data_IF_412741536211
#
_entry.id   IF_412741536211
#
_cell.length_a   1.000
_cell.length_b   1.000
_cell.length_c   1.000
_cell.angle_alpha   90.00
_cell.angle_beta   90.00
_cell.angle_gamma   90.00
#
_symmetry.space_group_name_H-M   'P 1'
#
loop_
_entity.id
_entity.type
_entity.pdbx_description
1 polymer ?
#
# COMPACT_ATOMS: atom_id res chain seq x y z
N UNK A 1 16.49 -70.97 -1.79
CA UNK A 1 16.57 -69.75 -1.27
C UNK A 1 15.78 -68.54 -1.49
N UNK A 2 14.90 -68.57 -0.58
CA UNK A 2 13.94 -67.19 -0.31
C UNK A 2 14.32 -66.35 0.31
N UNK A 3 15.62 -65.54 -0.24
CA UNK A 3 15.98 -64.23 0.62
C UNK A 3 14.60 -63.54 1.33
N UNK A 4 13.88 -63.90 2.44
CA UNK A 4 13.18 -62.88 3.12
C UNK A 4 13.55 -60.82 2.91
N UNK A 5 12.46 -60.40 2.01
CA UNK A 5 12.66 -58.83 2.26
C UNK A 5 12.28 -58.39 3.60
N UNK A 6 13.31 -57.59 3.90
CA UNK A 6 13.42 -56.85 4.66
C UNK A 6 12.84 -55.25 4.62
N UNK A 7 12.28 -55.46 5.70
CA UNK A 7 11.28 -54.20 5.38
C UNK A 7 12.22 -52.90 6.12
N UNK A 8 12.30 -51.68 6.20
CA UNK A 8 12.62 -50.96 6.90
C UNK A 8 11.64 -50.25 7.99
N UNK A 9 12.69 -49.86 8.84
CA UNK A 9 12.15 -49.60 10.02
C UNK A 9 10.99 -48.30 9.97
N UNK A 10 10.11 -48.12 10.40
CA UNK A 10 9.69 -47.07 10.51
C UNK A 10 9.87 -45.41 10.47
N UNK A 11 10.69 -45.51 11.88
CA UNK A 11 11.66 -44.23 12.11
C UNK A 11 12.57 -43.49 10.80
N UNK A 12 12.83 -44.70 10.16
CA UNK A 12 14.16 -44.49 8.80
C UNK A 12 12.91 -43.85 7.41
N UNK A 13 11.61 -44.52 7.54
CA UNK A 13 10.71 -44.07 6.19
C UNK A 13 10.32 -42.16 7.04
N UNK A 14 9.61 -41.84 8.03
CA UNK A 14 9.46 -40.58 8.56
C UNK A 14 10.94 -40.12 8.17
N UNK A 15 12.02 -40.25 8.84
CA UNK A 15 13.11 -39.31 8.39
C UNK A 15 13.73 -39.48 7.19
N UNK A 16 13.23 -40.21 5.88
CA UNK A 16 13.05 -40.12 4.58
C UNK A 16 12.27 -38.72 4.34
N UNK A 17 11.46 -39.08 4.43
CA UNK A 17 10.37 -37.95 4.15
C UNK A 17 10.20 -36.44 4.63
N UNK A 18 10.71 -36.79 5.92
CA UNK A 18 11.55 -35.08 6.35
C UNK A 18 12.87 -34.58 5.77
N UNK A 19 13.46 -34.96 5.28
CA UNK A 19 15.03 -34.75 4.68
C UNK A 19 14.27 -34.22 3.31
N UNK A 20 13.02 -34.95 2.38
CA UNK A 20 12.55 -34.85 0.95
C UNK A 20 11.98 -33.54 1.17
N UNK A 21 10.62 -33.42 2.39
CA UNK A 21 10.04 -32.33 2.76
C UNK A 21 10.89 -30.55 2.84
N UNK A 22 12.03 -31.39 3.89
CA UNK A 22 13.15 -29.80 3.59
C UNK A 22 13.68 -29.32 2.60
N UNK A 23 14.52 -30.40 1.99
CA UNK A 23 14.88 -30.30 0.67
C UNK A 23 13.72 -29.30 -0.58
N UNK A 24 12.53 -29.75 -0.12
CA UNK A 24 11.66 -29.25 -1.38
C UNK A 24 11.01 -28.06 -0.73
N UNK A 25 11.08 -28.01 0.80
CA UNK A 25 10.86 -25.96 1.34
C UNK A 25 11.97 -25.18 0.91
N UNK A 26 13.45 -25.64 1.04
CA UNK A 26 14.19 -25.45 0.48
C UNK A 26 13.85 -24.51 -0.87
N UNK A 27 13.82 -25.58 -1.94
CA UNK A 27 14.14 -25.61 -3.41
C UNK A 27 12.62 -24.17 -3.94
N UNK A 28 11.86 -24.32 -2.55
CA UNK A 28 10.43 -23.16 -3.56
C UNK A 28 10.78 -22.21 -2.55
N UNK A 29 11.48 -21.63 -1.61
CA UNK A 29 11.63 -20.50 -0.66
C UNK A 29 12.99 -19.99 -1.24
N UNK A 30 14.00 -20.35 -1.96
CA UNK A 30 15.22 -19.83 -1.86
C UNK A 30 15.12 -19.44 -3.75
N UNK A 31 14.51 -20.50 -4.70
CA UNK A 31 14.63 -20.29 -5.95
C UNK A 31 13.16 -19.20 -6.69
N UNK A 32 13.71 -18.24 -6.93
CA UNK A 32 12.67 -17.24 -7.39
C UNK A 32 11.47 -17.64 -8.20
N UNK A 33 12.06 -18.77 -9.45
CA UNK A 33 11.15 -18.92 -10.28
C UNK A 33 10.24 -20.15 -9.76
N UNK A 34 9.04 -20.04 -9.78
CA UNK A 34 7.90 -21.26 -9.60
C UNK A 34 8.23 -22.84 -10.39
N UNK A 35 8.19 -22.54 -11.51
CA UNK A 35 8.69 -23.28 -12.36
C UNK A 35 9.94 -24.47 -12.48
N UNK A 36 10.87 -23.52 -11.97
CA UNK A 36 12.35 -23.84 -11.84
C UNK A 36 12.24 -25.09 -10.22
N UNK A 37 11.26 -24.38 -9.36
CA UNK A 37 11.61 -25.28 -8.12
C UNK A 37 10.64 -26.10 -8.03
N UNK A 38 9.45 -26.09 -8.55
CA UNK A 38 8.77 -27.33 -9.10
C UNK A 38 9.69 -28.95 -9.74
N UNK A 39 10.40 -27.99 -10.63
CA UNK A 39 11.08 -29.02 -11.47
C UNK A 39 12.10 -29.97 -10.34
N UNK A 40 13.03 -29.19 -9.81
CA UNK A 40 13.87 -29.23 -9.14
C UNK A 40 13.98 -30.51 -7.71
N UNK A 41 12.09 -30.08 -7.24
CA UNK A 41 10.89 -30.92 -6.12
C UNK A 41 10.95 -32.41 -6.71
N UNK A 42 10.28 -32.14 -8.06
CA UNK A 42 10.20 -33.19 -9.05
C UNK A 42 11.16 -33.83 -9.56
N UNK A 43 12.17 -33.77 -9.50
CA UNK A 43 13.43 -34.42 -10.09
C UNK A 43 14.07 -35.23 -8.35
N UNK A 44 14.35 -34.36 -7.47
CA UNK A 44 14.43 -34.61 -5.95
C UNK A 44 13.81 -36.28 -5.70
N UNK A 45 12.42 -35.75 -5.98
CA UNK A 45 11.46 -36.94 -5.60
C UNK A 45 11.35 -37.93 -6.52
N UNK A 46 11.24 -38.12 -7.43
CA UNK A 46 11.96 -39.33 -8.75
C UNK A 46 13.18 -39.94 -8.71
N UNK A 47 13.86 -39.31 -8.08
CA UNK A 47 15.30 -39.55 -7.72
C UNK A 47 15.05 -41.15 -6.82
N UNK A 48 14.36 -40.03 -5.20
CA UNK A 48 14.01 -41.28 -4.07
C UNK A 48 13.40 -42.41 -4.48
N UNK A 49 12.42 -41.97 -5.60
CA UNK A 49 11.19 -43.94 -6.11
C UNK A 49 12.52 -44.22 -6.51
N UNK A 50 13.40 -43.93 -7.46
CA UNK A 50 14.72 -44.58 -8.07
C UNK A 50 15.45 -45.08 -7.28
N UNK A 51 16.05 -44.59 -6.24
CA UNK A 51 16.64 -45.25 -5.45
C UNK A 51 15.76 -46.38 -3.91
N UNK A 52 14.42 -46.22 -4.04
CA UNK A 52 14.08 -46.93 -3.27
C UNK A 52 13.86 -48.17 -3.83
N UNK A 53 13.82 -48.44 -5.01
CA UNK A 53 13.44 -49.61 -5.82
C UNK A 53 14.72 -50.01 -6.30
N UNK A 54 16.00 -49.14 -6.36
CA UNK A 54 17.19 -50.59 -6.51
C UNK A 54 17.69 -51.11 -5.11
N UNK A 55 17.25 -49.83 -3.86
CA UNK A 55 17.63 -50.80 -2.62
C UNK A 55 16.75 -51.76 -2.32
N UNK A 56 15.54 -52.09 -3.13
CA UNK A 56 14.67 -53.58 -3.08
C UNK A 56 15.30 -53.86 -3.91
N UNK A 57 15.68 -54.15 -5.32
CA UNK A 57 16.06 -54.65 -6.01
C UNK A 57 17.67 -55.42 -5.58
N UNK A 58 18.61 -54.75 -5.33
CA UNK A 58 20.15 -55.34 -4.73
C UNK A 58 20.14 -55.30 -3.68
N UNK A 59 19.56 -55.17 -2.49
CA UNK A 59 19.36 -55.62 -1.53
C UNK A 59 18.56 -55.78 -0.69
N UNK A 60 17.34 -56.17 -1.00
CA UNK A 60 16.33 -56.36 -0.50
C UNK A 60 15.47 -55.98 0.67
N UNK A 61 15.78 -54.82 0.72
CA UNK A 61 15.05 -53.69 1.87
C UNK A 61 14.13 -53.07 0.83
N UNK A 62 12.48 -53.17 1.40
CA UNK A 62 11.54 -52.31 1.46
C UNK A 62 11.25 -50.98 2.07
N UNK A 63 11.92 -50.23 1.06
CA UNK A 63 11.46 -48.77 1.42
C UNK A 63 9.86 -48.32 1.20
N UNK A 64 9.36 -47.32 2.03
CA UNK A 64 7.56 -46.85 1.88
C UNK A 64 8.36 -46.02 0.66
N UNK A 65 7.46 -45.74 -0.54
CA UNK A 65 7.03 -44.67 -1.23
C UNK A 65 6.50 -43.39 -1.11
N UNK A 66 5.50 -44.24 -0.66
CA UNK A 66 4.20 -43.17 -0.40
C UNK A 66 4.26 -41.94 0.68
N UNK A 67 4.90 -42.20 1.58
CA UNK A 67 4.38 -41.52 2.75
C UNK A 67 5.66 -40.41 2.95
N UNK A 68 7.17 -41.02 2.22
CA UNK A 68 7.92 -39.63 2.10
C UNK A 68 7.25 -38.86 0.80
N UNK A 69 6.97 -39.17 0.28
CA UNK A 69 6.33 -38.27 -1.22
C UNK A 69 5.26 -37.70 -0.83
N UNK A 70 4.77 -38.12 0.31
CA UNK A 70 2.79 -37.18 0.32
C UNK A 70 3.48 -35.87 1.78
N UNK A 71 5.17 -36.48 2.24
CA UNK A 71 5.31 -34.95 2.99
C UNK A 71 6.28 -34.03 2.49
N UNK A 72 6.82 -34.48 1.02
CA UNK A 72 7.26 -33.65 0.00
C UNK A 72 6.24 -32.49 -0.69
N UNK A 73 5.22 -33.45 -0.67
CA UNK A 73 3.93 -32.92 -1.54
C UNK A 73 2.98 -31.57 -0.68
N UNK A 74 2.95 -32.47 0.62
CA UNK A 74 2.08 -31.19 1.94
C UNK A 74 3.44 -30.16 2.14
N UNK A 75 4.02 -30.31 2.15
CA UNK A 75 5.49 -29.27 2.34
C UNK A 75 5.74 -28.14 1.05
N UNK A 76 5.42 -28.57 -0.19
CA UNK A 76 5.48 -28.32 -1.08
C UNK A 76 4.70 -27.03 -1.15
N UNK A 77 2.97 -27.38 -0.89
CA UNK A 77 1.85 -26.49 -1.03
C UNK A 77 1.94 -25.44 0.12
N UNK A 78 2.72 -25.99 1.09
CA UNK A 78 2.65 -24.75 2.40
C UNK A 78 3.85 -23.78 2.30
N UNK A 79 4.68 -24.40 1.44
CA UNK A 79 5.99 -23.08 1.36
C UNK A 79 5.67 -22.22 -0.02
N UNK A 80 4.77 -23.11 -0.81
CA UNK A 80 3.89 -22.20 -1.58
C UNK A 80 3.09 -20.83 -1.08
N UNK A 81 2.56 -21.42 -0.22
CA UNK A 81 1.26 -20.51 0.44
C UNK A 81 2.18 -19.77 1.02
N UNK A 82 3.50 -19.58 2.25
CA UNK A 82 3.98 -19.24 3.06
C UNK A 82 4.75 -18.32 1.24
N UNK A 83 5.39 -18.44 0.83
CA UNK A 83 5.86 -17.47 -0.37
C UNK A 83 5.57 -16.78 -0.93
N UNK A 84 3.68 -16.99 -0.99
CA UNK A 84 2.78 -16.12 -1.55
C UNK A 84 2.64 -15.04 -0.37
N UNK A 85 2.47 -15.25 0.51
CA UNK A 85 2.02 -14.29 2.08
C UNK A 85 3.25 -13.54 2.21
N UNK A 86 4.40 -13.92 2.05
CA UNK A 86 5.64 -13.17 2.00
C UNK A 86 5.61 -12.22 0.79
N UNK A 87 5.71 -12.60 -0.04
CA UNK A 87 5.34 -11.75 -1.59
C UNK A 87 4.18 -10.29 -1.65
N UNK A 88 3.11 -11.09 -1.40
CA UNK A 88 2.16 -10.38 -0.99
C UNK A 88 2.30 -9.16 0.01
N UNK A 89 2.93 -9.65 0.85
CA UNK A 89 3.20 -8.32 2.10
C UNK A 89 4.36 -7.28 1.33
N UNK A 90 5.63 -8.22 0.57
CA UNK A 90 6.94 -7.23 0.48
C UNK A 90 5.82 -5.80 -0.72
N UNK A 91 4.78 -6.43 -1.34
CA UNK A 91 4.00 -5.87 -2.82
C UNK A 91 3.25 -4.68 -1.84
N UNK A 92 2.75 -5.04 -1.00
CA UNK A 92 1.71 -3.93 -0.10
C UNK A 92 2.92 -3.09 0.64
N UNK A 93 3.90 -3.17 1.35
CA UNK A 93 4.61 -2.70 1.73
C UNK A 93 5.77 -1.60 0.58
N UNK A 94 6.11 -2.06 -0.22
CA UNK A 94 6.43 -1.11 -1.64
C UNK A 94 5.56 -0.67 -2.24
N UNK A 95 4.25 -0.57 -2.46
CA UNK A 95 3.18 -0.41 -2.98
C UNK A 95 2.47 1.24 -2.03
N UNK A 96 2.62 0.69 -0.89
CA UNK A 96 2.75 2.07 0.24
C UNK A 96 3.50 2.74 0.30
N UNK A 97 5.18 2.33 0.13
CA UNK A 97 5.96 3.46 0.37
C UNK A 97 6.42 4.10 -1.05
N UNK A 98 5.68 3.68 -2.24
CA UNK A 98 6.01 4.47 -3.39
C UNK A 98 4.80 5.78 -3.47
N UNK A 99 3.65 4.96 -3.03
CA UNK A 99 2.54 5.76 -3.22
C UNK A 99 1.95 7.28 -2.05
N UNK A 100 2.60 6.99 -0.87
CA UNK A 100 2.61 7.75 0.74
C UNK A 100 3.38 8.39 1.10
N UNK A 101 2.75 9.32 1.59
CA UNK A 101 4.23 10.46 2.08
C UNK A 101 4.21 10.13 3.81
N UNK A 102 5.83 9.83 3.43
CA UNK A 102 6.28 9.50 5.29
C UNK A 102 6.06 10.29 6.38
N UNK A 103 5.58 11.59 6.04
CA UNK A 103 5.34 12.03 7.38
C UNK A 103 4.20 12.38 7.45
N UNK A 104 3.17 12.17 6.92
CA UNK A 104 1.71 12.24 7.05
C UNK A 104 1.36 11.14 6.62
N UNK A 105 1.25 10.56 5.96
CA UNK A 105 0.82 8.86 5.94
C UNK A 105 -0.40 9.28 5.13
N UNK A 106 -0.72 10.61 4.21
CA UNK A 106 -1.47 10.90 3.10
C UNK A 106 -1.14 10.50 1.55
N UNK A 107 -1.76 10.41 0.72
CA UNK A 107 -1.05 10.18 -1.09
C UNK A 107 0.07 10.81 -0.89
N UNK A 108 1.15 10.37 -1.88
CA UNK A 108 1.92 11.75 -2.19
C UNK A 108 1.80 12.16 -3.76
N UNK A 109 2.60 13.17 -3.69
CA UNK A 109 2.02 13.93 -5.10
C UNK A 109 2.21 13.19 -6.20
N UNK A 110 3.05 11.99 -6.36
CA UNK A 110 3.03 11.37 -7.33
C UNK A 110 1.56 10.45 -7.98
N UNK A 111 0.88 9.85 -6.55
CA UNK A 111 -0.38 9.48 -6.41
C UNK A 111 -1.12 10.45 -7.05
N UNK A 112 -1.35 11.53 -6.68
CA UNK A 112 -2.00 12.61 -6.81
C UNK A 112 -2.49 12.63 -8.31
N UNK A 113 -0.89 12.80 -9.19
CA UNK A 113 -0.54 13.05 -10.67
C UNK A 113 -1.37 11.85 -11.18
N UNK A 114 -1.16 11.12 -10.71
CA UNK A 114 -2.11 9.68 -11.78
C UNK A 114 -3.54 9.31 -11.51
N UNK A 115 -3.74 10.06 -9.97
CA UNK A 115 -4.93 9.61 -9.96
C UNK A 115 -6.08 11.14 -10.81
N UNK A 116 -5.25 12.09 -10.39
CA UNK A 116 -5.91 13.59 -11.46
C UNK A 116 -5.96 12.80 -12.83
N UNK A 117 -4.94 11.98 -13.47
CA UNK A 117 -4.90 11.75 -14.83
C UNK A 117 -6.30 10.35 -14.94
N UNK A 118 -6.63 9.87 -14.02
CA UNK A 118 -7.85 8.83 -14.29
C UNK A 118 -8.67 9.11 -13.93
N UNK A 119 -9.32 10.31 -13.09
CA UNK A 119 -10.53 11.37 -12.95
C UNK A 119 -11.03 11.51 -13.97
N UNK A 120 -9.43 12.54 -14.64
CA UNK A 120 -10.49 13.32 -16.21
C UNK A 120 -10.54 12.16 -17.05
N UNK A 121 -9.90 11.34 -17.21
CA UNK A 121 -10.17 10.11 -18.13
C UNK A 121 -11.59 9.48 -18.33
N UNK A 122 -12.12 9.53 -16.70
CA UNK A 122 -13.21 8.79 -16.10
C UNK A 122 -14.82 9.77 -16.66
N UNK A 123 -13.89 10.92 -15.89
CA UNK A 123 -15.07 12.26 -15.91
C UNK A 123 -15.62 12.61 -17.67
N UNK A 124 -14.40 12.46 -18.73
CA UNK A 124 -14.52 12.46 -19.94
C UNK A 124 -15.73 11.72 -20.64
N UNK A 125 -15.59 10.33 -20.27
CA UNK A 125 -15.84 9.56 -20.97
C UNK A 125 -17.44 8.81 -19.87
N UNK A 126 -17.70 9.23 -18.66
CA UNK A 126 -19.09 9.02 -18.19
C UNK A 126 -19.44 10.13 -17.37
N UNK A 127 -19.44 11.06 -18.20
CA UNK A 127 -19.71 12.66 -17.77
C UNK A 127 -20.33 12.55 -16.10
N UNK A 128 -19.40 12.07 -15.09
CA UNK A 128 -19.56 12.11 -13.92
C UNK A 128 -18.42 13.02 -12.96
N UNK A 129 -19.41 14.03 -12.41
CA UNK A 129 -18.53 14.95 -11.66
C UNK A 129 -17.35 14.50 -10.79
N UNK A 130 -16.29 14.96 -10.48
CA UNK A 130 -15.25 15.51 -9.77
C UNK A 130 -14.93 16.54 -9.46
N UNK A 131 -14.32 16.47 -8.08
CA UNK A 131 -14.30 18.33 -7.78
C UNK A 131 -12.90 18.14 -7.38
N UNK A 132 -11.92 18.96 -6.82
CA UNK A 132 -10.43 19.12 -5.99
C UNK A 132 -10.33 20.03 -5.31
N UNK A 133 -9.76 20.23 -4.23
CA UNK A 133 -9.49 21.13 -3.05
C UNK A 133 -8.13 21.33 -2.88
N UNK A 134 -7.26 22.34 -3.36
CA UNK A 134 -5.73 22.59 -2.66
C UNK A 134 -5.98 23.49 -1.33
N UNK A 135 -5.13 22.72 -0.56
CA UNK A 135 -5.55 23.51 0.93
C UNK A 135 -3.64 23.73 0.87
N UNK A 136 -3.89 24.97 1.61
CA UNK A 136 -2.75 25.41 2.65
C UNK A 136 -2.53 25.84 3.24
N UNK A 137 -1.44 25.30 4.19
CA UNK A 137 -1.43 26.16 5.91
C UNK A 137 -0.88 27.21 6.26
N UNK A 138 -1.83 28.17 6.53
CA UNK A 138 -1.62 29.57 6.79
C UNK A 138 -0.28 29.99 7.35
N UNK A 139 0.24 31.08 7.11
CA UNK A 139 1.45 31.34 7.84
C UNK A 139 2.14 29.90 8.23
N UNK A 140 2.55 28.75 7.93
CA UNK A 140 3.42 27.60 7.66
C UNK A 140 4.77 28.43 8.03
N UNK A 141 5.47 28.91 7.65
CA UNK A 141 6.82 29.66 7.30
C UNK A 141 7.23 30.16 8.81
N UNK A 142 6.24 31.13 9.09
CA UNK A 142 6.13 32.00 10.09
C UNK A 142 5.93 30.97 11.60
N UNK A 143 5.69 29.98 11.37
CA UNK A 143 4.64 28.84 12.31
C UNK A 143 6.15 28.27 12.85
N UNK A 144 7.13 27.48 11.94
CA UNK A 144 8.34 27.19 11.88
C UNK A 144 9.39 27.91 12.20
N UNK A 145 9.69 29.17 12.06
CA UNK A 145 10.50 30.02 12.57
C UNK A 145 10.22 30.47 13.87
N UNK A 146 9.40 29.81 14.35
CA UNK A 146 8.81 30.47 15.88
C UNK A 146 8.96 29.07 16.63
N UNK A 147 8.24 27.90 16.01
CA UNK A 147 8.47 26.66 17.13
C UNK A 147 9.28 25.30 16.58
N UNK A 148 9.71 25.92 15.83
CA UNK A 148 10.89 24.67 15.11
C UNK A 148 10.08 24.11 13.92
N UNK A 149 10.73 23.52 13.50
CA UNK A 149 10.61 22.60 12.17
C UNK A 149 9.72 20.93 12.97
N UNK A 150 10.49 20.47 14.04
CA UNK A 150 9.62 19.54 14.35
C UNK A 150 8.07 19.65 15.02
N UNK A 151 7.73 20.61 15.56
CA UNK A 151 6.53 21.40 15.46
C UNK A 151 5.53 21.26 14.35
N UNK A 152 6.58 22.09 13.07
CA UNK A 152 5.43 21.70 12.03
C UNK A 152 5.18 20.74 11.73
N UNK A 153 5.91 19.91 11.60
CA UNK A 153 5.99 18.26 11.18
C UNK A 153 4.73 17.70 12.29
N UNK A 154 4.73 18.21 13.63
CA UNK A 154 3.82 17.64 14.35
C UNK A 154 2.44 18.46 13.99
N UNK A 155 2.11 19.61 13.48
CA UNK A 155 1.06 20.56 12.71
C UNK A 155 0.53 19.67 11.71
N UNK A 156 1.64 19.48 10.82
CA UNK A 156 1.14 18.44 9.42
C UNK A 156 0.64 17.40 9.59
N UNK A 157 1.07 16.31 10.49
CA UNK A 157 0.46 14.87 10.95
C UNK A 157 -0.93 15.35 11.40
N UNK A 158 -1.05 16.17 12.49
CA UNK A 158 -2.38 16.34 12.67
C UNK A 158 -3.49 17.20 11.75
N UNK A 159 -2.80 18.03 11.13
CA UNK A 159 -3.33 18.56 10.10
C UNK A 159 -4.52 17.39 9.11
N UNK A 160 -3.29 16.56 8.81
CA UNK A 160 -3.35 15.73 7.73
C UNK A 160 -4.43 14.36 8.10
N UNK A 161 -4.26 14.17 8.94
CA UNK A 161 -5.21 13.08 10.16
C UNK A 161 -6.65 14.03 10.46
N UNK A 162 -6.78 14.84 10.70
CA UNK A 162 -8.07 15.84 10.91
C UNK A 162 -9.19 15.62 8.97
N UNK A 163 -8.32 16.36 8.44
CA UNK A 163 -8.02 16.34 6.50
C UNK A 163 -9.23 14.61 6.74
N UNK A 164 -8.15 13.34 6.59
CA UNK A 164 -8.23 12.54 6.36
C UNK A 164 -9.41 11.24 7.03
N UNK A 165 -9.80 11.65 8.45
CA UNK A 165 -10.83 11.55 8.89
C UNK A 165 -12.01 11.95 8.82
N UNK A 166 -12.54 12.93 8.05
CA UNK A 166 -13.25 13.96 7.79
C UNK A 166 -14.01 13.89 6.48
N UNK A 167 -13.21 13.00 5.51
CA UNK A 167 -13.89 12.95 4.17
C UNK A 167 -14.02 11.57 3.76
N UNK A 168 -15.23 10.99 2.60
CA UNK A 168 -15.53 9.91 2.91
C UNK A 168 -14.08 8.98 2.63
N UNK A 169 -14.01 7.58 2.96
CA UNK A 169 -13.09 6.63 2.03
C UNK A 169 -13.00 6.22 0.88
N UNK A 170 -14.16 7.01 -0.44
CA UNK A 170 -13.34 7.33 -1.33
C UNK A 170 -13.37 8.16 -1.66
N UNK A 171 -12.91 9.49 -0.82
CA UNK A 171 -11.62 10.74 -1.38
C UNK A 171 -10.47 10.31 -0.98
N UNK A 172 -9.75 11.27 -1.90
CA UNK A 172 -8.05 11.03 -1.63
C UNK A 172 -7.47 11.97 -1.59
N UNK A 173 -7.19 11.62 -0.51
CA UNK A 173 -6.48 12.81 0.19
C UNK A 173 -4.68 12.96 0.09
N UNK A 174 -4.25 14.07 -0.56
CA UNK A 174 -2.13 14.01 -0.86
C UNK A 174 -1.93 14.93 -0.03
N UNK A 175 -0.65 14.45 -0.01
CA UNK A 175 0.17 15.47 0.52
C UNK A 175 1.01 16.13 -0.72
N UNK A 176 0.45 17.30 -1.40
CA UNK A 176 0.48 18.03 -2.61
C UNK A 176 2.30 18.49 -2.42
N UNK A 177 2.43 19.00 -1.69
CA UNK A 177 4.08 19.95 -1.40
C UNK A 177 4.03 19.67 -0.39
N UNK A 178 5.06 20.80 0.44
CA UNK A 178 5.38 20.76 1.45
C UNK A 178 4.80 21.03 2.54
N UNK A 179 4.05 22.17 2.46
CA UNK A 179 2.61 22.47 3.70
C UNK A 179 1.40 22.82 2.98
N UNK A 180 1.22 22.24 1.59
CA UNK A 180 0.12 22.26 0.83
C UNK A 180 -0.30 20.29 0.72
N UNK A 181 -1.85 20.26 0.97
CA UNK A 181 -2.47 18.68 0.86
C UNK A 181 -3.53 19.54 -0.24
N UNK A 182 -3.78 18.47 -1.21
CA UNK A 182 -4.98 18.15 -2.04
C UNK A 182 -6.19 16.89 -1.87
N UNK A 183 -7.25 17.27 -2.18
CA UNK A 183 -8.77 16.49 -1.92
C UNK A 183 -9.23 16.19 -3.23
N UNK A 184 -8.73 15.01 -3.92
CA UNK A 184 -9.80 14.61 -4.79
C UNK A 184 -11.19 14.24 -4.28
N UNK A 185 -12.70 14.60 -4.71
CA UNK A 185 -13.71 13.72 -4.61
C UNK A 185 -14.06 13.55 -5.47
N UNK A 186 -14.49 12.32 -5.61
CA UNK A 186 -14.98 11.58 -6.54
C UNK A 186 -16.88 11.90 -6.81
N UNK A 187 -17.09 11.41 -7.90
CA UNK A 187 -18.96 11.95 -8.14
C UNK A 187 -19.08 13.06 -6.92
N UNK A 188 -18.65 14.46 -7.31
CA UNK A 188 -19.05 15.57 -6.38
C UNK A 188 -19.27 16.65 -7.29
N UNK A 189 -20.38 17.53 -6.75
CA UNK A 189 -20.09 18.64 -7.47
C UNK A 189 -19.90 20.05 -6.68
N UNK A 190 -19.40 20.88 -7.59
CA UNK A 190 -18.70 22.23 -7.07
C UNK A 190 -19.34 22.96 -5.29
N UNK A 191 -21.29 22.75 -5.63
CA UNK A 191 -21.72 23.27 -4.40
C UNK A 191 -20.89 22.29 -3.16
N UNK A 192 -20.90 21.19 -3.70
CA UNK A 192 -20.58 20.00 -2.36
C UNK A 192 -19.23 19.83 -1.89
N UNK A 193 -18.66 20.49 -2.70
CA UNK A 193 -17.37 20.70 -2.56
C UNK A 193 -17.25 21.61 -1.40
N UNK A 194 -17.51 22.59 -1.67
CA UNK A 194 -17.40 23.73 -1.39
C UNK A 194 -18.21 24.10 0.39
N UNK A 195 -19.35 22.76 0.66
CA UNK A 195 -19.41 22.62 1.99
C UNK A 195 -19.03 21.68 2.47
N UNK A 196 -17.96 20.84 1.86
CA UNK A 196 -17.11 19.77 2.87
C UNK A 196 -15.65 21.11 2.78
N UNK A 197 -14.97 21.63 2.08
CA UNK A 197 -14.13 22.42 2.07
C UNK A 197 -14.27 23.26 3.49
N UNK A 198 -15.38 23.91 3.18
CA UNK A 198 -15.90 25.18 4.70
C UNK A 198 -15.56 24.15 5.85
N UNK A 199 -16.19 23.08 5.59
CA UNK A 199 -16.07 22.15 7.27
C UNK A 199 -14.95 22.24 7.47
N UNK A 200 -14.36 21.25 6.78
CA UNK A 200 -12.71 20.86 7.35
C UNK A 200 -11.92 22.31 7.92
N UNK A 201 -12.02 23.40 6.54
CA UNK A 201 -11.41 24.87 7.10
C UNK A 201 -11.66 25.12 8.77
N UNK A 202 -13.29 25.21 9.17
CA UNK A 202 -13.28 25.28 10.29
C UNK A 202 -12.97 24.14 11.54
N UNK A 203 -13.17 23.10 10.67
CA UNK A 203 -12.06 22.14 11.84
C UNK A 203 -11.08 21.98 11.94
N UNK A 204 -10.46 22.57 11.21
CA UNK A 204 -8.65 22.66 11.69
C UNK A 204 -8.60 24.60 12.29
N UNK A 205 -9.13 25.08 12.06
CA UNK A 205 -8.82 26.30 12.81
C UNK A 205 -9.73 26.54 14.47
N UNK A 206 -10.76 25.42 14.74
CA UNK A 206 -10.95 24.93 15.66
C UNK A 206 -10.50 24.08 16.87
N UNK A 207 -9.60 23.40 15.80
CA UNK A 207 -8.60 22.77 16.72
C UNK A 207 -7.32 23.07 17.31
N UNK A 208 -7.16 22.61 18.48
CA UNK A 208 -5.82 22.61 19.00
C UNK A 208 -4.58 21.95 18.53
N UNK A 209 -3.90 22.19 18.39
CA UNK A 209 -2.18 21.32 17.63
C UNK A 209 -1.51 21.44 18.87
N UNK A 210 -1.10 20.20 18.94
CA UNK A 210 -0.30 19.57 19.87
C UNK A 210 0.96 19.76 19.66
N UNK A 211 2.18 20.32 20.13
CA UNK A 211 3.90 20.96 19.52
C UNK A 211 4.57 19.71 19.98
N UNK A 212 5.63 19.69 19.69
CA UNK A 212 6.46 18.55 20.10
C UNK A 212 7.21 19.12 21.07
N UNK A 213 7.08 20.19 22.03
CA UNK A 213 7.17 20.64 23.24
C UNK A 213 6.03 20.43 24.22
N UNK A 214 4.97 19.73 23.90
CA UNK A 214 4.31 19.85 24.74
C UNK A 214 3.07 21.24 24.98
N UNK A 215 3.30 21.87 24.37
CA UNK A 215 2.42 23.42 23.92
C UNK A 215 1.43 22.86 23.08
N UNK A 216 0.15 24.06 23.13
CA UNK A 216 -0.77 23.79 22.01
C UNK A 216 -0.40 25.28 20.90
N UNK A 217 -1.13 25.00 20.25
CA UNK A 217 -1.44 26.28 19.14
C UNK A 217 -2.16 25.95 18.26
N UNK A 218 -2.70 27.39 17.48
CA UNK A 218 -3.74 27.09 16.64
C UNK A 218 -3.48 27.39 14.86
N UNK A 219 -3.03 26.79 14.63
CA UNK A 219 -3.49 26.81 13.38
C UNK A 219 -4.53 26.85 11.97
N UNK A 220 -4.32 27.88 11.01
CA UNK A 220 -5.57 28.09 9.81
C UNK A 220 -5.05 27.13 8.66
N UNK A 221 -6.46 26.84 7.91
CA UNK A 221 -5.79 26.76 6.43
C UNK A 221 -6.78 27.81 5.57
N UNK A 222 -6.33 27.81 4.02
CA UNK A 222 -6.94 27.97 3.06
C UNK A 222 -7.10 27.32 1.99
N UNK A 223 -8.41 27.38 1.54
CA UNK A 223 -8.42 26.20 0.22
C UNK A 223 -9.24 26.80 -0.79
N UNK A 224 -8.83 26.54 -1.99
CA UNK A 224 -9.58 26.35 -3.47
C UNK A 224 -9.72 25.94 -3.90
N UNK A 225 -11.30 25.71 -4.52
CA UNK A 225 -12.64 24.32 -5.13
C UNK A 225 -12.25 24.63 -6.32
N UNK A 226 -12.42 23.29 -7.19
CA UNK A 226 -12.18 23.39 -8.80
C UNK A 226 -13.21 22.20 -9.07
N UNK A 227 -13.54 21.77 -9.91
CA UNK A 227 -14.62 21.41 -10.21
C UNK A 227 -14.69 20.78 -11.83
N UNK A 228 -14.19 19.17 -12.08
CA UNK A 228 -13.99 19.01 -13.57
C UNK A 228 -15.29 19.81 -14.37
N UNK A 229 -15.44 20.89 -15.50
CA UNK A 229 -16.38 20.82 -16.21
C UNK A 229 -15.77 22.57 -17.17
N UNK A 230 -16.75 22.76 -17.84
CA UNK A 230 -16.42 23.79 -18.74
C UNK A 230 -15.62 25.03 -18.26
N UNK A 231 -16.10 25.31 -16.83
CA UNK A 231 -15.44 26.69 -16.07
C UNK A 231 -14.40 26.45 -15.60
N UNK A 232 -14.05 24.91 -15.11
CA UNK A 232 -12.61 24.92 -14.59
C UNK A 232 -11.77 24.24 -15.32
N UNK A 233 -12.14 23.89 -16.63
CA UNK A 233 -11.52 23.37 -17.54
C UNK A 233 -12.05 21.51 -17.23
N UNK A 234 -11.46 20.89 -18.60
CA UNK A 234 -11.74 19.76 -18.49
C UNK A 234 -10.02 18.97 -18.70
N UNK A 235 -8.85 19.41 -18.51
CA UNK A 235 -7.50 18.48 -17.79
C UNK A 235 -6.91 18.89 -16.97
N UNK A 236 -6.34 17.91 -16.47
CA UNK A 236 -5.77 17.87 -14.83
C UNK A 236 -5.43 19.61 -14.93
N UNK A 237 -4.28 19.62 -15.80
CA UNK A 237 -3.19 21.15 -15.80
C UNK A 237 -4.51 22.26 -15.30
N UNK A 238 -5.39 22.08 -15.96
CA UNK A 238 -6.66 23.69 -15.77
C UNK A 238 -7.39 23.06 -14.78
N UNK A 239 -7.72 22.22 -14.55
CA UNK A 239 -8.36 21.85 -12.81
C UNK A 239 -7.72 22.35 -11.82
N UNK A 240 -6.61 21.84 -11.79
CA UNK A 240 -5.27 22.08 -11.06
C UNK A 240 -4.85 23.66 -10.82
N UNK A 241 -4.75 24.66 -11.72
CA UNK A 241 -4.62 25.47 -12.02
C UNK A 241 -5.98 26.82 -11.43
N UNK A 242 -7.44 26.52 -11.95
CA UNK A 242 -8.70 26.95 -11.45
C UNK A 242 -8.52 26.72 -9.81
N UNK A 243 -7.99 26.03 -9.02
CA UNK A 243 -8.14 25.50 -7.54
C UNK A 243 -6.90 26.33 -6.92
N UNK A 244 -5.44 26.64 -7.39
CA UNK A 244 -4.87 26.95 -7.10
C UNK A 244 -4.75 28.79 -7.47
N UNK A 245 -5.25 29.21 -8.29
CA UNK A 245 -6.25 30.44 -8.69
C UNK A 245 -7.33 30.94 -6.97
N UNK A 246 -7.99 30.39 -7.07
CA UNK A 246 -8.53 30.50 -5.70
C UNK A 246 -8.53 30.11 -4.50
N UNK A 247 -7.15 28.97 -4.48
CA UNK A 247 -6.11 29.11 -3.51
C UNK A 247 -5.89 30.16 -2.73
N UNK A 248 -5.10 31.23 -4.25
CA UNK A 248 -4.71 32.57 -3.85
C UNK A 248 -5.35 33.27 -3.47
N UNK A 249 -6.20 33.55 -3.91
CA UNK A 249 -7.53 34.78 -3.94
C UNK A 249 -8.15 34.23 -2.21
N UNK A 250 -7.70 33.08 -1.48
CA UNK A 250 -8.22 32.58 -0.30
C UNK A 250 -7.09 33.36 1.03
N UNK A 251 -6.32 33.23 0.21
CA UNK A 251 -4.65 34.06 0.72
C UNK A 251 -4.87 35.63 0.87
N UNK A 252 -5.06 36.04 -0.42
CA UNK A 252 -5.33 37.58 -0.26
C UNK A 252 -6.21 38.17 0.37
N UNK A 253 -7.71 37.71 0.33
CA UNK A 253 -8.79 38.56 0.97
C UNK A 253 -8.97 37.81 2.54
N UNK A 254 -7.58 37.16 3.18
CA UNK A 254 -7.29 37.01 4.93
C UNK A 254 -7.45 35.91 5.48
N UNK A 255 -7.14 35.23 4.32
CA UNK A 255 -7.12 33.54 4.83
C UNK A 255 -7.54 32.52 5.59
N UNK A 256 -7.52 31.85 6.04
CA UNK A 256 -8.52 30.96 6.99
C UNK A 256 -9.92 30.89 6.14
N UNK A 257 -9.95 30.31 5.07
CA UNK A 257 -11.46 30.24 3.96
C UNK A 257 -10.97 29.52 2.69
N UNK A 258 -12.67 29.34 1.97
CA UNK A 258 -12.69 28.87 1.25
C UNK A 258 -12.88 29.66 -0.15
N UNK A 259 -12.37 29.44 -1.00
CA UNK A 259 -12.61 30.23 -2.37
C UNK A 259 -13.12 29.63 -3.93
#
# INVERSE_FOLDING_TARGET
DGSLIKKCSEPINVLAGLILALITVIFVLRIQSMPVAFGLSMTTSAFYVVLAYELMRYKNYWIKIVSPLSFALFAFIIAVIIKYLIKSRDFDAQYKLATTDGLTELYNHRYFQEQMQRYVSHSMRYETPFSLIIIDIDFFKKFNDNYGHQSGDAVLRQVAMTLKKNVRTTDIVCRYGGEEMSIILPNTKQEEAIAIAQKLCSMVASKKMKLSNGRESNVTISLGVSTFGDQDGKTPAKIIESADQRLYHAKENGRNRVN
#
